data_IF_163396867724
#
_entry.id   IF_163396867724
#
_cell.length_a   1.000
_cell.length_b   1.000
_cell.length_c   1.000
_cell.angle_alpha   90.00
_cell.angle_beta   90.00
_cell.angle_gamma   90.00
#
_symmetry.space_group_name_H-M   'P 1'
#
loop_
_entity.id
_entity.type
_entity.pdbx_description
1 polymer ?
#
# COMPACT_ATOMS: atom_id res chain seq x y z
N UNK A 1 4.86 -24.38 -3.25
CA UNK A 1 3.36 -24.37 -3.58
C UNK A 1 2.62 -23.89 -1.73
N UNK A 2 2.36 -22.88 -1.28
CA UNK A 2 1.43 -22.29 -0.28
C UNK A 2 0.16 -23.43 -0.36
N UNK A 3 -0.30 -23.50 0.82
CA UNK A 3 -1.90 -24.30 0.43
C UNK A 3 -2.50 -22.92 0.75
N UNK A 4 -3.55 -22.26 0.15
CA UNK A 4 -4.50 -21.55 0.15
C UNK A 4 -5.66 -21.97 0.71
N UNK A 5 -5.75 -21.51 1.82
CA UNK A 5 -7.24 -21.89 2.71
C UNK A 5 -8.32 -20.84 3.04
N UNK A 6 -9.72 -20.83 2.74
CA UNK A 6 -10.79 -19.86 3.53
C UNK A 6 -11.11 -20.33 4.87
N UNK A 7 -10.87 -19.00 5.41
CA UNK A 7 -11.39 -19.15 7.02
C UNK A 7 -13.25 -19.33 6.54
N UNK A 8 -13.63 -20.62 7.59
CA UNK A 8 -14.68 -20.86 7.64
C UNK A 8 -15.92 -20.09 8.43
N UNK A 9 -15.46 -18.85 8.94
CA UNK A 9 -16.25 -17.95 10.32
C UNK A 9 -17.17 -17.50 9.48
N UNK A 10 -18.75 -17.14 9.97
CA UNK A 10 -19.62 -16.28 9.96
C UNK A 10 -19.25 -15.40 9.39
N UNK A 11 -18.64 -14.26 10.24
CA UNK A 11 -18.04 -13.38 10.61
C UNK A 11 -16.75 -12.98 10.66
N UNK A 12 -16.06 -11.88 10.68
CA UNK A 12 -14.90 -11.75 10.51
C UNK A 12 -14.74 -11.10 12.28
N UNK A 13 -13.71 -11.58 12.90
CA UNK A 13 -13.26 -11.14 13.99
C UNK A 13 -12.05 -10.12 14.36
N UNK A 14 -12.38 -8.88 14.42
CA UNK A 14 -11.34 -7.83 14.38
C UNK A 14 -10.31 -8.01 12.62
N UNK A 15 -11.26 -6.79 12.03
CA UNK A 15 -10.96 -7.31 10.73
C UNK A 15 -9.46 -7.12 10.60
N UNK A 16 -8.99 -8.04 9.24
CA UNK A 16 -7.63 -7.47 8.70
C UNK A 16 -8.13 -6.98 7.25
N UNK A 17 -9.01 -7.39 6.91
CA UNK A 17 -9.48 -6.68 5.74
C UNK A 17 -10.51 -5.44 5.80
N UNK A 18 -9.39 -4.66 4.60
CA UNK A 18 -10.49 -3.40 4.22
C UNK A 18 -11.19 -3.23 3.22
N UNK A 19 -12.55 -2.60 2.81
CA UNK A 19 -12.95 -2.87 2.09
C UNK A 19 -13.02 -1.91 0.65
N UNK A 20 -13.44 -2.66 -0.63
CA UNK A 20 -13.10 -2.35 -2.01
C UNK A 20 -13.25 -0.65 -1.68
N UNK A 21 -14.48 -0.22 -1.12
CA UNK A 21 -14.49 1.49 -2.19
C UNK A 21 -13.61 2.28 -1.30
N UNK A 22 -12.58 1.78 -0.23
CA UNK A 22 -11.39 2.41 0.69
C UNK A 22 -10.81 2.30 -0.14
N UNK A 23 -10.59 1.33 -1.21
CA UNK A 23 -9.01 1.13 -2.25
C UNK A 23 -9.64 1.25 -3.55
N UNK A 24 -10.85 1.71 -4.32
CA UNK A 24 -11.08 2.66 -5.21
C UNK A 24 -11.16 4.05 -4.77
N UNK A 25 -10.99 4.71 -3.97
CA UNK A 25 -11.25 6.04 -3.48
C UNK A 25 -9.85 6.33 -3.12
N UNK A 26 -9.16 5.08 -2.36
CA UNK A 26 -7.59 5.50 -2.20
C UNK A 26 -6.84 5.35 -3.70
N UNK A 27 -6.90 4.77 -4.64
CA UNK A 27 -6.01 4.94 -5.79
C UNK A 27 -7.04 6.24 -6.87
N UNK A 28 -7.72 7.28 -6.54
CA UNK A 28 -8.78 8.15 -6.86
C UNK A 28 -7.61 9.15 -6.45
N UNK A 29 -7.32 9.09 -4.98
CA UNK A 29 -6.47 10.11 -4.57
C UNK A 29 -4.93 10.37 -5.22
N UNK A 30 -4.37 9.48 -6.01
CA UNK A 30 -3.41 9.71 -6.27
C UNK A 30 -3.66 10.65 -8.32
N UNK A 31 -4.42 11.38 -8.48
CA UNK A 31 -4.84 11.39 -9.38
C UNK A 31 -4.66 13.41 -8.96
N UNK A 32 -4.36 14.50 -9.67
CA UNK A 32 -4.67 15.69 -9.46
C UNK A 32 -5.80 16.58 -9.67
N UNK A 33 -6.54 16.82 -8.74
CA UNK A 33 -7.61 17.93 -8.35
C UNK A 33 -9.03 16.62 -8.17
N UNK A 34 -8.28 15.48 -8.32
CA UNK A 34 -9.38 14.92 -8.06
C UNK A 34 -10.45 15.21 -6.77
N UNK A 35 -11.65 13.91 -7.06
CA UNK A 35 -12.71 14.03 -6.03
C UNK A 35 -13.14 12.90 -5.82
N UNK A 36 -12.57 12.14 -5.20
CA UNK A 36 -13.57 10.33 -4.71
C UNK A 36 -14.51 10.93 -4.01
N UNK A 37 -15.67 10.06 -4.86
CA UNK A 37 -17.34 10.07 -4.41
C UNK A 37 -17.87 8.43 -3.54
N UNK A 38 -17.96 8.17 -2.70
CA UNK A 38 -18.61 6.72 -2.20
C UNK A 38 -20.01 7.42 -2.67
N UNK A 39 -20.73 6.39 -3.66
CA UNK A 39 -22.19 6.43 -3.54
C UNK A 39 -22.43 5.30 -2.79
N UNK A 40 -23.18 5.63 -1.68
CA UNK A 40 -23.29 5.09 -0.46
C UNK A 40 -24.44 5.86 0.60
N UNK A 41 -24.16 5.40 1.92
CA UNK A 41 -24.15 6.05 2.87
C UNK A 41 -23.40 6.89 2.91
N UNK A 42 -23.72 8.05 4.24
CA UNK A 42 -22.67 8.65 4.87
C UNK A 42 -21.71 8.04 5.89
N UNK A 43 -22.38 6.98 6.68
CA UNK A 43 -21.61 6.40 7.37
C UNK A 43 -20.20 5.43 7.08
N UNK A 44 -20.67 5.10 5.72
CA UNK A 44 -19.19 4.05 4.82
C UNK A 44 -18.05 5.32 4.68
N UNK A 45 -18.67 6.87 4.28
CA UNK A 45 -17.61 7.59 4.22
C UNK A 45 -16.97 8.25 5.07
N UNK A 46 -17.43 8.68 6.46
CA UNK A 46 -17.09 8.79 7.38
C UNK A 46 -16.20 7.64 7.63
N UNK A 47 -16.32 6.90 7.87
CA UNK A 47 -15.68 5.84 8.43
C UNK A 47 -14.09 5.70 7.49
N UNK A 48 -14.09 5.84 6.47
CA UNK A 48 -13.25 5.63 5.16
C UNK A 48 -12.31 7.08 5.60
N UNK A 49 -13.03 8.04 5.12
CA UNK A 49 -12.45 9.42 5.78
C UNK A 49 -11.23 9.40 7.33
N UNK A 50 -11.99 8.66 8.45
CA UNK A 50 -11.47 8.37 9.79
C UNK A 50 -9.97 7.37 9.18
N UNK A 51 -9.92 6.57 8.33
CA UNK A 51 -8.88 5.65 8.16
C UNK A 51 -7.86 6.25 7.11
N UNK A 52 -7.82 7.52 6.59
CA UNK A 52 -7.41 7.86 5.75
C UNK A 52 -6.51 9.32 6.30
N UNK A 53 -7.45 9.70 7.18
CA UNK A 53 -7.12 11.06 8.10
C UNK A 53 -6.04 10.60 9.42
N UNK A 54 -6.38 9.44 9.90
CA UNK A 54 -5.37 8.62 10.86
C UNK A 54 -3.90 8.12 10.05
N UNK A 55 -4.15 7.30 8.75
CA UNK A 55 -2.77 6.76 8.15
C UNK A 55 -2.25 8.08 7.67
N UNK A 56 -2.40 8.90 6.96
CA UNK A 56 -1.92 9.71 6.30
C UNK A 56 -1.18 11.24 7.10
N UNK A 57 -2.30 11.55 8.54
CA UNK A 57 -1.97 12.58 9.14
C UNK A 57 -2.39 13.97 8.59
N UNK A 58 -3.26 14.03 7.16
CA UNK A 58 -3.60 15.01 6.27
C UNK A 58 -4.86 15.04 6.13
N UNK A 59 -5.36 16.18 5.55
CA UNK A 59 -6.41 16.54 5.41
C UNK A 59 -6.74 15.67 3.83
N UNK A 60 -7.63 14.65 3.92
CA UNK A 60 -7.99 14.22 2.56
C UNK A 60 -9.44 14.21 1.53
N UNK A 61 -9.49 14.64 0.55
CA UNK A 61 -11.30 14.63 -0.18
C UNK A 61 -11.73 13.41 -0.24
N UNK A 62 -12.84 13.41 0.16
CA UNK A 62 -13.58 12.30 0.58
C UNK A 62 -14.54 12.56 0.28
N UNK A 63 -15.96 12.44 -0.52
CA UNK A 63 -17.11 12.50 -0.77
C UNK A 63 -18.39 11.69 -0.69
N UNK A 64 -19.71 11.52 -0.09
CA UNK A 64 -20.50 10.75 -0.35
C UNK A 64 -21.81 11.41 -1.13
N UNK A 65 -22.85 10.37 -2.07
CA UNK A 65 -23.89 10.44 -2.20
C UNK A 65 -24.88 10.60 -0.86
N UNK A 66 -24.15 10.38 0.26
CA UNK A 66 -25.55 10.41 0.88
C UNK A 66 -27.15 9.95 1.25
N UNK A 67 -26.82 8.62 0.81
CA UNK A 67 -28.36 8.08 0.26
C UNK A 67 -28.61 7.52 1.72
N UNK A 68 -30.42 8.01 1.73
CA UNK A 68 -31.23 8.29 2.80
C UNK A 68 -31.73 6.25 2.52
N UNK A 69 -32.33 5.90 4.09
CA UNK A 69 -33.64 4.70 3.42
C UNK A 69 -34.64 4.76 2.14
N UNK A 70 -35.15 6.02 2.31
CA UNK A 70 -35.77 6.27 1.19
C UNK A 70 -35.06 5.95 -0.52
N UNK A 71 -34.04 6.74 0.00
CA UNK A 71 -33.34 6.85 -1.38
C UNK A 71 -32.96 5.35 -2.13
N UNK A 72 -32.42 4.43 -0.80
CA UNK A 72 -32.13 2.90 -0.93
C UNK A 72 -33.10 2.14 -1.43
N UNK A 73 -34.40 3.07 -1.40
CA UNK A 73 -35.73 2.03 -1.79
C UNK A 73 -36.03 2.47 -3.25
N UNK A 74 -35.88 3.84 -3.54
CA UNK A 74 -36.40 4.28 -4.70
C UNK A 74 -35.54 4.60 -5.92
N UNK A 75 -34.17 4.48 -5.50
CA UNK A 75 -33.07 4.90 -6.54
C UNK A 75 -32.15 6.00 -6.07
N UNK A 76 -30.98 6.12 -6.50
CA UNK A 76 -30.05 6.26 -6.09
C UNK A 76 -29.48 7.72 -7.29
N UNK A 77 -30.23 7.72 -8.61
CA UNK A 77 -29.98 8.98 -9.12
C UNK A 77 -30.18 9.77 -8.93
N UNK A 78 -31.26 10.32 -7.89
CA UNK A 78 -31.12 12.47 -7.57
C UNK A 78 -29.95 12.82 -6.87
N UNK A 79 -29.78 11.37 -5.98
CA UNK A 79 -28.32 11.63 -5.18
C UNK A 79 -27.31 11.89 -6.03
N UNK A 80 -26.74 10.71 -6.71
CA UNK A 80 -25.82 11.28 -7.72
C UNK A 80 -25.55 12.37 -8.75
N UNK A 81 -26.88 12.38 -9.14
CA UNK A 81 -26.76 13.77 -9.74
C UNK A 81 -26.48 15.30 -8.86
N UNK A 82 -27.14 14.98 -7.88
CA UNK A 82 -26.88 16.44 -7.04
C UNK A 82 -25.35 16.27 -6.42
N UNK A 83 -25.08 15.06 -5.99
CA UNK A 83 -23.82 14.77 -5.61
C UNK A 83 -22.61 15.44 -6.62
N UNK A 84 -22.87 14.91 -8.03
CA UNK A 84 -21.63 15.47 -8.67
C UNK A 84 -21.90 16.73 -9.38
N UNK A 85 -23.25 17.54 -9.17
CA UNK A 85 -23.30 18.90 -9.18
C UNK A 85 -22.94 19.72 -8.39
N UNK A 86 -23.31 19.45 -7.30
CA UNK A 86 -22.64 20.31 -5.67
C UNK A 86 -20.72 20.12 -6.16
N UNK A 87 -20.38 18.92 -6.37
CA UNK A 87 -18.60 18.80 -6.22
C UNK A 87 -18.46 19.63 -7.54
N UNK A 88 -19.09 19.00 -8.51
CA UNK A 88 -18.06 19.90 -9.55
C UNK A 88 -18.47 21.75 -9.23
N UNK A 89 -19.61 21.74 -8.89
CA UNK A 89 -20.00 23.60 -8.94
C UNK A 89 -19.26 24.49 -7.79
N UNK A 90 -18.99 23.51 -6.49
CA UNK A 90 -17.86 24.37 -5.47
C UNK A 90 -16.61 23.82 -5.43
N UNK A 91 -16.39 22.40 -5.92
CA UNK A 91 -14.56 22.37 -5.64
C UNK A 91 -14.12 22.36 -7.00
N UNK A 92 -14.82 22.49 -7.83
CA UNK A 92 -13.94 22.16 -9.25
C UNK A 92 -12.77 21.66 -9.58
N UNK A 93 -13.53 19.86 -9.38
CA UNK A 93 -12.63 19.40 -9.71
C UNK A 93 -11.78 18.98 -10.80
N UNK A 94 -10.52 18.39 -11.19
CA UNK A 94 -10.43 18.11 -12.65
C UNK A 94 -11.00 16.69 -12.96
N UNK A 95 -11.75 15.64 -11.58
CA UNK A 95 -12.07 14.43 -12.04
C UNK A 95 -12.84 14.28 -10.80
N UNK A 96 -13.77 13.48 -11.07
CA UNK A 96 -15.07 13.05 -9.99
C UNK A 96 -14.79 11.03 -10.46
N UNK A 97 -13.99 10.66 -9.36
CA UNK A 97 -13.87 9.16 -9.11
C UNK A 97 -14.97 8.73 -7.79
N UNK A 98 -16.01 8.17 -8.84
CA UNK A 98 -17.13 7.06 -8.41
C UNK A 98 -17.17 5.68 -7.78
N UNK A 99 -16.99 5.42 -6.66
CA UNK A 99 -17.20 4.13 -5.86
C UNK A 99 -18.34 3.35 -5.29
N UNK A 100 -19.25 2.65 -6.02
CA UNK A 100 -20.03 2.00 -5.25
C UNK A 100 -19.98 1.60 -4.00
N UNK A 101 -20.99 1.10 -3.27
CA UNK A 101 -20.67 0.37 -1.42
C UNK A 101 -21.78 -0.40 -1.51
N UNK A 102 -21.48 -1.37 -0.22
CA UNK A 102 -22.38 -2.74 -0.74
C UNK A 102 -24.30 -2.35 -0.65
N UNK A 103 -24.43 -1.03 -0.11
CA UNK A 103 -25.67 -0.81 -0.03
C UNK A 103 -26.32 -0.89 -1.78
N UNK A 104 -25.76 0.48 -2.78
CA UNK A 104 -25.72 0.57 -3.80
C UNK A 104 -25.58 -0.68 -4.74
N UNK A 105 -24.73 -1.67 -4.55
CA UNK A 105 -24.43 -3.15 -5.63
C UNK A 105 -25.63 -4.04 -5.06
N UNK A 106 -25.97 -4.29 -3.85
CA UNK A 106 -26.95 -5.54 -3.19
C UNK A 106 -28.33 -4.63 -3.89
N UNK A 107 -28.53 -3.24 -4.24
CA UNK A 107 -29.73 -2.74 -4.69
C UNK A 107 -29.77 -2.91 -6.29
N UNK A 108 -28.78 -2.86 -7.03
CA UNK A 108 -28.46 -2.91 -8.40
C UNK A 108 -28.65 -1.61 -8.56
N UNK A 109 -27.75 -0.44 -8.86
CA UNK A 109 -27.99 0.81 -9.41
C UNK A 109 -27.52 0.96 -10.46
N UNK A 110 -28.21 1.01 -11.61
CA UNK A 110 -27.22 1.58 -12.81
C UNK A 110 -26.60 2.58 -13.06
N UNK A 111 -25.06 2.57 -11.83
CA UNK A 111 -25.05 3.80 -12.33
C UNK A 111 -24.17 4.53 -13.22
N UNK A 112 -23.69 3.43 -14.48
CA UNK A 112 -23.45 3.59 -15.75
C UNK A 112 -24.52 4.70 -16.45
N UNK A 113 -25.90 3.89 -16.20
CA UNK A 113 -26.91 4.37 -16.77
C UNK A 113 -27.30 6.12 -16.37
N UNK A 114 -26.89 5.92 -14.84
CA UNK A 114 -27.30 7.40 -14.45
C UNK A 114 -26.15 8.72 -14.93
N UNK A 115 -24.91 7.82 -14.95
CA UNK A 115 -23.93 8.98 -15.84
C UNK A 115 -24.08 9.33 -16.79
N UNK A 116 -24.85 8.53 -17.74
CA UNK A 116 -25.12 8.76 -19.25
C UNK A 116 -26.27 9.90 -19.56
N UNK A 117 -27.05 10.02 -18.71
CA UNK A 117 -28.54 10.82 -18.60
C UNK A 117 -28.42 11.86 -17.64
N UNK A 118 -27.63 11.90 -16.91
CA UNK A 118 -26.75 13.42 -16.45
C UNK A 118 -25.55 13.97 -17.36
N UNK A 119 -25.26 13.24 -18.34
CA UNK A 119 -24.47 14.23 -19.19
C UNK A 119 -25.05 14.80 -20.10
N UNK A 120 -26.23 13.99 -20.17
CA UNK A 120 -27.41 14.40 -21.33
C UNK A 120 -28.41 15.47 -21.03
N UNK A 121 -28.18 15.24 -19.61
CA UNK A 121 -28.91 16.87 -18.93
C UNK A 121 -28.25 18.02 -18.27
N UNK A 122 -26.96 17.64 -18.48
CA UNK A 122 -26.20 18.54 -18.04
C UNK A 122 -24.75 19.27 -18.97
N UNK A 123 -24.99 19.61 -20.09
CA UNK A 123 -23.99 19.48 -21.58
C UNK A 123 -22.66 20.12 -20.97
N UNK A 124 -22.47 20.66 -19.82
CA UNK A 124 -21.25 21.13 -18.83
C UNK A 124 -20.34 19.90 -18.35
N UNK A 125 -21.04 19.00 -18.28
CA UNK A 125 -20.58 17.23 -17.78
C UNK A 125 -20.07 16.64 -19.04
N UNK A 126 -20.75 17.16 -20.24
CA UNK A 126 -20.65 16.06 -21.40
C UNK A 126 -18.99 15.79 -21.50
N UNK A 127 -17.88 16.43 -21.93
CA UNK A 127 -16.62 15.94 -21.53
C UNK A 127 -15.91 15.99 -20.31
N UNK A 128 -16.39 16.29 -19.03
CA UNK A 128 -15.78 16.02 -17.83
C UNK A 128 -15.30 14.88 -17.54
N UNK A 129 -14.32 14.57 -16.91
CA UNK A 129 -14.12 13.00 -16.80
C UNK A 129 -14.90 12.58 -15.13
N UNK A 130 -16.05 11.70 -15.44
CA UNK A 130 -16.19 10.98 -14.56
C UNK A 130 -16.38 9.29 -15.04
N UNK A 131 -15.45 8.95 -13.99
CA UNK A 131 -14.66 7.57 -13.75
C UNK A 131 -15.43 6.90 -12.75
N UNK A 132 -16.36 5.73 -13.03
CA UNK A 132 -17.65 5.05 -12.39
C UNK A 132 -17.04 3.39 -12.21
N UNK A 133 -16.33 3.22 -11.22
CA UNK A 133 -15.78 1.59 -10.28
C UNK A 133 -16.91 0.55 -9.52
N UNK A 134 -17.38 -0.22 -10.01
CA UNK A 134 -18.32 -1.26 -8.80
C UNK A 134 -17.17 -1.89 -7.75
N UNK A 135 -17.41 -1.41 -6.59
CA UNK A 135 -16.73 -1.97 -5.29
C UNK A 135 -17.80 -2.51 -4.44
N UNK A 136 -18.01 -3.76 -4.64
CA UNK A 136 -18.89 -4.22 -3.58
C UNK A 136 -18.06 -4.36 -2.50
N UNK A 137 -18.20 -4.11 -1.22
CA UNK A 137 -17.77 -4.54 0.20
C UNK A 137 -17.60 -5.68 0.99
N UNK A 138 -18.78 -6.27 0.03
CA UNK A 138 -19.10 -7.73 0.67
C UNK A 138 -18.58 -8.68 0.18
N UNK A 139 -17.89 -8.41 -0.83
CA UNK A 139 -16.65 -9.09 -1.56
C UNK A 139 -15.20 -8.95 -1.61
N UNK A 140 -14.27 -9.82 -1.66
CA UNK A 140 -12.95 -9.06 -2.27
C UNK A 140 -12.23 -8.17 -1.01
N UNK A 141 -11.58 -7.14 -1.48
CA UNK A 141 -10.77 -6.33 -0.43
C UNK A 141 -10.47 -5.15 -0.87
N UNK A 142 -9.43 -4.18 -0.11
CA UNK A 142 -9.02 -3.30 -0.63
C UNK A 142 -8.20 -3.46 -1.28
N UNK A 143 -7.13 -4.11 -1.69
CA UNK A 143 -6.07 -4.75 -3.08
C UNK A 143 -7.10 -4.30 -4.47
N UNK A 144 -8.41 -5.50 -3.88
CA UNK A 144 -9.33 -5.28 -5.15
C UNK A 144 -9.72 -3.96 -5.91
N UNK A 145 -10.39 -3.28 -4.52
CA UNK A 145 -10.83 -1.94 -5.08
C UNK A 145 -10.16 -1.17 -6.26
N UNK A 146 -8.28 -1.01 -5.36
CA UNK A 146 -7.35 -0.75 -6.07
C UNK A 146 -7.08 -0.45 -6.95
N UNK A 147 -7.17 -2.26 -8.14
CA UNK A 147 -6.72 -3.01 -9.16
C UNK A 147 -7.94 -2.35 -9.99
N UNK A 148 -9.04 -2.15 -9.31
CA UNK A 148 -10.13 -2.04 -10.21
C UNK A 148 -10.60 -0.90 -11.19
N UNK A 149 -9.96 0.06 -9.93
CA UNK A 149 -10.34 1.95 -10.33
C UNK A 149 -8.73 1.64 -10.73
N UNK A 150 -8.09 1.78 -10.66
CA UNK A 150 -6.32 1.61 -11.71
C UNK A 150 -6.82 1.56 -13.15
N UNK A 151 -7.21 0.29 -13.17
CA UNK A 151 -8.23 -0.50 -14.57
C UNK A 151 -9.07 0.28 -15.26
N UNK A 152 -9.80 0.89 -14.45
CA UNK A 152 -11.00 1.94 -15.30
C UNK A 152 -10.48 2.83 -15.52
N UNK A 153 -9.51 3.55 -14.69
CA UNK A 153 -9.13 4.75 -14.96
C UNK A 153 -7.76 4.53 -16.68
N UNK A 154 -7.55 3.54 -16.51
CA UNK A 154 -6.27 3.32 -17.86
C UNK A 154 -7.58 3.27 -19.21
N UNK A 155 -8.66 2.54 -18.78
CA UNK A 155 -9.96 2.32 -20.02
C UNK A 155 -10.36 3.91 -19.90
N UNK A 156 -11.07 4.58 -19.26
CA UNK A 156 -11.68 5.69 -19.39
C UNK A 156 -10.65 6.67 -19.78
N UNK A 157 -9.80 6.52 -19.24
CA UNK A 157 -8.76 8.17 -19.75
C UNK A 157 -7.38 8.08 -20.39
N UNK A 158 -6.60 7.06 -20.65
CA UNK A 158 -5.70 7.11 -21.47
C UNK A 158 -5.95 7.02 -22.85
N UNK A 159 -5.93 7.64 -24.19
CA UNK A 159 -6.23 7.73 -25.21
C UNK A 159 -5.14 6.87 -25.83
N UNK A 160 -5.79 6.01 -26.95
CA UNK A 160 -4.95 5.58 -28.13
C UNK A 160 -4.16 6.45 -29.24
N UNK A 161 -2.67 5.73 -29.19
CA UNK A 161 -1.90 6.26 -29.88
C UNK A 161 -2.12 6.47 -31.18
N UNK A 162 -1.88 7.55 -32.07
CA UNK A 162 -2.69 7.79 -33.43
C UNK A 162 -2.07 7.18 -34.21
N UNK A 163 -2.52 5.82 -35.30
CA UNK A 163 -1.83 4.80 -36.38
C UNK A 163 -0.28 5.47 -37.00
N UNK A 164 0.42 4.61 -36.60
CA UNK A 164 1.71 5.34 -36.84
C UNK A 164 2.65 5.88 -36.38
N UNK A 165 2.09 6.63 -34.79
CA UNK A 165 2.91 7.44 -33.75
C UNK A 165 4.08 6.71 -33.65
N UNK A 166 5.17 7.56 -33.63
CA UNK A 166 6.25 6.56 -32.99
C UNK A 166 6.09 7.18 -31.17
N UNK A 167 6.67 5.95 -30.74
CA UNK A 167 6.52 5.87 -29.10
C UNK A 167 8.00 6.91 -28.42
N UNK A 168 7.48 7.67 -27.47
CA UNK A 168 8.64 8.29 -26.67
C UNK A 168 9.45 7.28 -25.41
N UNK A 169 10.37 6.61 -26.28
CA UNK A 169 11.56 5.34 -25.46
C UNK A 169 11.83 5.73 -24.08
N UNK A 170 11.70 7.26 -23.92
CA UNK A 170 12.49 8.28 -23.23
C UNK A 170 11.06 8.06 -21.82
N UNK A 171 10.08 7.85 -21.84
CA UNK A 171 8.83 7.97 -21.04
C UNK A 171 8.16 6.19 -20.81
N UNK A 172 8.21 6.32 -19.21
CA UNK A 172 7.78 4.68 -19.06
C UNK A 172 6.52 5.08 -17.99
N UNK A 173 5.51 3.87 -18.13
CA UNK A 173 4.25 4.44 -17.23
C UNK A 173 4.72 3.39 -16.31
N UNK A 174 4.15 4.12 -14.85
CA UNK A 174 4.37 3.13 -13.89
C UNK A 174 3.14 3.01 -12.95
N UNK A 175 2.62 2.00 -12.85
CA UNK A 175 1.52 1.74 -11.80
C UNK A 175 1.65 0.87 -11.04
N UNK A 176 1.62 1.38 -9.57
CA UNK A 176 1.94 0.96 -8.26
C UNK A 176 1.16 0.28 -7.93
N UNK A 177 1.16 -1.10 -7.09
CA UNK A 177 0.47 -1.33 -6.03
C UNK A 177 -0.09 -0.49 -5.13
N UNK A 178 -1.21 -1.14 -4.45
CA UNK A 178 -1.61 0.19 -3.01
C UNK A 178 -1.01 -0.64 -2.17
N UNK A 179 0.00 -1.22 -2.02
CA UNK A 179 0.95 -1.76 -0.71
C UNK A 179 2.32 -0.84 -0.71
N UNK A 180 2.58 0.25 -1.65
CA UNK A 180 3.32 1.08 -1.67
C UNK A 180 2.96 2.43 -0.90
N UNK A 181 4.09 2.64 -0.43
CA UNK A 181 4.03 3.76 0.44
C UNK A 181 3.96 5.04 -0.55
N UNK A 182 3.72 6.27 -0.43
CA UNK A 182 4.49 7.44 -1.24
C UNK A 182 5.78 8.16 -1.40
N UNK A 183 6.60 7.46 -0.03
CA UNK A 183 8.33 7.03 -0.15
C UNK A 183 8.40 6.63 -0.80
N UNK A 184 8.07 5.13 -0.98
CA UNK A 184 8.83 3.70 -2.15
C UNK A 184 7.63 4.35 -3.23
N UNK A 185 6.88 5.11 -3.55
CA UNK A 185 6.94 5.78 -5.31
C UNK A 185 8.18 7.13 -5.60
N UNK A 186 8.53 7.68 -4.38
CA UNK A 186 9.84 8.18 -4.89
C UNK A 186 10.70 7.54 -5.09
N UNK A 187 11.03 6.72 -4.32
CA UNK A 187 12.51 6.14 -4.53
C UNK A 187 12.24 5.35 -5.83
N UNK A 188 11.03 4.50 -6.24
CA UNK A 188 10.95 3.77 -7.33
C UNK A 188 11.10 5.25 -8.83
N UNK A 189 10.58 6.80 -8.51
CA UNK A 189 10.73 7.80 -9.42
C UNK A 189 12.03 8.26 -9.70
N UNK A 190 12.94 8.37 -8.56
CA UNK A 190 14.45 8.76 -8.42
C UNK A 190 15.17 7.18 -9.15
N UNK A 191 14.87 6.41 -9.07
CA UNK A 191 15.68 5.09 -9.78
C UNK A 191 15.76 5.27 -11.37
N UNK A 192 14.21 5.62 -11.42
CA UNK A 192 13.89 5.59 -12.93
C UNK A 192 14.30 6.81 -13.89
N UNK A 193 14.38 7.85 -13.02
CA UNK A 193 14.82 9.21 -13.70
C UNK A 193 16.37 9.11 -13.94
N UNK A 194 17.41 8.41 -12.67
CA UNK A 194 18.46 8.40 -12.63
C UNK A 194 19.60 7.47 -13.90
N UNK A 195 18.58 6.22 -14.54
CA UNK A 195 18.73 6.30 -16.29
C UNK A 195 18.04 6.85 -17.04
N UNK A 196 17.75 8.13 -16.83
CA UNK A 196 17.31 9.12 -18.16
C UNK A 196 16.21 8.74 -18.39
N UNK A 197 14.93 7.70 -17.58
CA UNK A 197 13.93 8.13 -18.23
C UNK A 197 12.86 8.81 -17.22
N UNK A 198 11.90 9.39 -18.28
CA UNK A 198 10.84 9.85 -17.70
C UNK A 198 9.68 9.21 -17.27
N UNK A 199 9.42 8.71 -16.04
CA UNK A 199 8.72 7.89 -15.31
C UNK A 199 6.80 8.55 -15.08
N UNK A 200 5.56 8.46 -15.56
CA UNK A 200 4.69 8.77 -15.21
C UNK A 200 4.05 7.59 -14.60
N UNK A 201 3.20 7.90 -12.95
CA UNK A 201 2.87 7.09 -12.29
C UNK A 201 1.40 7.08 -12.16
N UNK A 202 0.48 6.04 -12.41
CA UNK A 202 -0.88 6.32 -12.34
C UNK A 202 -1.53 4.64 -11.04
N UNK A 203 -1.55 5.42 -10.00
CA UNK A 203 -2.00 6.41 -9.72
C UNK A 203 -0.75 6.87 -8.90
N UNK A 204 -0.51 8.36 -8.43
CA UNK A 204 0.91 9.15 -7.68
C UNK A 204 0.96 9.30 -6.41
N UNK A 205 0.49 8.48 -5.75
CA UNK A 205 0.54 8.93 -4.50
C UNK A 205 1.86 9.95 -3.60
N UNK A 206 3.50 9.84 -4.52
CA UNK A 206 3.77 10.50 -4.12
C UNK A 206 3.75 12.40 -3.79
N UNK A 207 2.80 12.45 -5.56
CA UNK A 207 2.65 13.92 -5.18
C UNK A 207 1.18 14.63 -4.52
N UNK A 208 0.36 13.31 -3.74
CA UNK A 208 -0.52 14.17 -3.19
C UNK A 208 -0.66 13.75 -2.04
N UNK A 209 -0.03 12.57 -1.00
CA UNK A 209 -0.14 12.09 0.13
C UNK A 209 1.26 11.98 0.50
N UNK A 210 2.26 13.05 0.70
CA UNK A 210 3.46 13.08 0.81
C UNK A 210 3.79 13.96 1.89
N UNK A 211 2.82 14.77 2.88
CA UNK A 211 2.91 15.48 3.99
C UNK A 211 3.92 16.87 3.53
N UNK A 212 3.22 17.40 2.42
CA UNK A 212 3.91 18.59 1.78
C UNK A 212 2.21 19.32 2.29
N UNK A 213 2.14 20.46 2.87
CA UNK A 213 1.56 21.82 2.85
C UNK A 213 1.09 22.74 1.94
N UNK A 214 0.35 22.79 1.03
CA UNK A 214 0.22 23.82 -0.01
C UNK A 214 -0.20 25.33 0.43
N UNK A 215 -0.23 26.08 0.04
CA UNK A 215 0.11 27.79 -0.03
C UNK A 215 -1.29 27.85 0.67
N UNK A 216 -2.67 27.28 -0.16
CA UNK A 216 -3.71 27.86 0.25
C UNK A 216 -4.52 26.46 0.10
N UNK A 217 -5.35 26.58 0.46
CA UNK A 217 -6.30 25.42 1.20
C UNK A 217 -7.26 24.98 -0.18
N UNK A 218 -7.51 23.96 -0.67
CA UNK A 218 -7.49 22.85 -1.88
C UNK A 218 -8.34 22.19 -1.39
N UNK A 219 -9.66 22.00 -1.97
CA UNK A 219 -10.79 21.04 -1.43
C UNK A 219 -10.82 19.99 -2.26
N UNK A 220 -9.88 19.75 -3.40
CA UNK A 220 -9.14 18.36 -4.07
C UNK A 220 -8.27 17.83 -3.76
N UNK A 221 -7.51 16.55 -4.34
CA UNK A 221 -6.32 16.32 -4.56
C UNK A 221 -5.12 17.46 -4.71
N UNK A 222 -4.63 17.84 -3.23
CA UNK A 222 -3.27 18.58 -3.95
C UNK A 222 -2.17 18.34 -5.00
N UNK A 223 -2.00 17.11 -5.20
CA UNK A 223 -1.07 16.67 -5.92
C UNK A 223 -1.53 15.23 -7.18
N UNK A 224 -0.38 14.37 -7.56
CA UNK A 224 -1.00 13.38 -8.11
C UNK A 224 -0.82 13.55 -9.53
N UNK A 225 -1.05 12.90 -10.50
CA UNK A 225 -0.74 12.49 -11.83
C UNK A 225 -2.51 13.52 -12.26
N UNK A 226 -2.05 14.71 -13.57
CA UNK A 226 -3.19 15.13 -14.03
C UNK A 226 -3.92 14.60 -15.54
N UNK A 227 -5.07 14.45 -15.26
CA UNK A 227 -5.82 13.61 -16.40
C UNK A 227 -5.13 13.71 -17.86
N UNK A 228 -4.78 15.14 -18.08
CA UNK A 228 -4.04 15.40 -19.65
C UNK A 228 -2.68 14.88 -19.55
N UNK A 229 -2.10 14.27 -18.29
CA UNK A 229 -0.86 13.14 -18.08
C UNK A 229 -1.29 12.04 -18.63
N UNK A 230 -2.49 11.61 -17.69
CA UNK A 230 -2.71 10.18 -17.71
C UNK A 230 -3.36 9.72 -19.44
N UNK A 231 -4.31 10.62 -20.06
CA UNK A 231 -4.40 10.70 -21.67
C UNK A 231 -3.42 10.12 -22.69
N UNK A 232 -2.20 11.18 -22.13
CA UNK A 232 -0.54 10.93 -23.40
C UNK A 232 -0.08 9.47 -22.91
N UNK A 233 -0.40 8.98 -21.93
CA UNK A 233 0.36 7.82 -21.19
C UNK A 233 0.59 6.40 -22.48
N UNK A 234 -0.66 6.42 -23.24
CA UNK A 234 -0.43 5.15 -24.55
C UNK A 234 0.88 5.71 -25.22
N UNK A 235 1.22 6.91 -25.45
CA UNK A 235 2.69 7.33 -26.44
C UNK A 235 3.89 6.70 -25.00
N UNK A 236 4.11 6.22 -24.69
CA UNK A 236 5.08 5.25 -23.53
C UNK A 236 5.74 4.56 -24.20
N UNK A 237 7.01 4.42 -24.47
CA UNK A 237 7.36 2.83 -24.72
C UNK A 237 7.62 1.62 -24.10
N UNK A 238 7.39 1.93 -22.56
CA UNK A 238 6.90 0.51 -21.66
C UNK A 238 5.76 1.08 -20.57
N UNK A 239 5.11 0.30 -20.23
CA UNK A 239 4.63 0.24 -18.92
C UNK A 239 5.37 -0.77 -17.74
N UNK A 240 5.48 -0.31 -16.45
CA UNK A 240 6.26 -0.97 -15.70
C UNK A 240 5.10 -1.32 -14.40
N UNK A 241 4.68 -2.63 -14.32
CA UNK A 241 3.55 -2.94 -13.47
C UNK A 241 3.98 -3.18 -11.97
N UNK A 242 3.46 -2.78 -10.98
CA UNK A 242 4.32 -3.30 -9.76
C UNK A 242 3.34 -4.06 -8.69
N UNK A 243 3.49 -5.33 -8.09
CA UNK A 243 2.60 -5.96 -7.65
C UNK A 243 1.77 -6.76 -8.81
N UNK A 244 1.35 -8.07 -8.17
CA UNK A 244 0.49 -8.98 -9.06
C UNK A 244 -0.72 -8.39 -9.41
N UNK A 245 -1.05 -7.54 -8.45
CA UNK A 245 -2.60 -6.66 -8.85
C UNK A 245 -2.99 -5.96 -10.16
N UNK A 246 -1.53 -5.20 -10.20
CA UNK A 246 -1.22 -4.60 -11.54
C UNK A 246 -1.39 -4.79 -12.70
N UNK A 247 -1.30 -6.23 -13.12
CA UNK A 247 -1.00 -7.44 -14.37
C UNK A 247 -2.64 -6.64 -15.02
N UNK A 248 -3.89 -6.56 -14.54
CA UNK A 248 -5.20 -6.72 -15.03
C UNK A 248 -4.57 -4.81 -15.85
N UNK A 249 -4.69 -4.02 -15.19
CA UNK A 249 -4.43 -2.80 -15.53
C UNK A 249 -3.24 -2.33 -16.99
N UNK A 250 -1.82 -3.15 -16.49
CA UNK A 250 -1.09 -3.02 -17.57
C UNK A 250 -1.58 -3.83 -18.63
N UNK A 251 -2.45 -4.97 -18.54
CA UNK A 251 -3.00 -5.73 -19.66
C UNK A 251 -4.19 -4.85 -20.57
N UNK A 252 -4.76 -4.09 -19.41
CA UNK A 252 -5.68 -2.81 -20.40
C UNK A 252 -4.99 -2.10 -21.54
N UNK A 253 -3.91 -1.47 -20.69
CA UNK A 253 -2.70 -0.36 -21.16
C UNK A 253 -2.36 -0.92 -22.28
N UNK A 254 -1.86 -2.63 -22.54
CA UNK A 254 -1.53 -2.54 -23.76
C UNK A 254 -2.83 -2.98 -24.73
N UNK A 255 -3.78 -3.59 -24.17
CA UNK A 255 -4.35 -4.44 -25.30
C UNK A 255 -4.96 -2.56 -25.90
N UNK A 256 -4.92 -1.45 -25.07
CA UNK A 256 -5.49 -0.24 -25.71
C UNK A 256 -4.67 0.70 -26.52
N UNK A 257 -3.55 0.85 -26.21
CA UNK A 257 -2.30 1.61 -26.92
C UNK A 257 -1.50 0.63 -27.31
N UNK A 258 -1.13 -0.73 -27.38
CA UNK A 258 0.10 -1.40 -27.77
C UNK A 258 1.18 -1.69 -27.23
N UNK A 259 1.21 -0.43 -25.64
CA UNK A 259 2.30 -0.36 -25.06
C UNK A 259 3.10 -1.86 -24.79
N UNK A 260 3.83 -2.19 -24.73
CA UNK A 260 4.50 -3.68 -23.46
C UNK A 260 4.41 -3.05 -22.43
N UNK A 261 4.22 -4.15 -21.76
CA UNK A 261 4.18 -3.98 -19.75
C UNK A 261 5.30 -4.78 -19.60
N UNK A 262 6.10 -4.68 -18.55
CA UNK A 262 7.22 -5.70 -17.81
C UNK A 262 6.22 -5.63 -16.25
N UNK A 263 6.12 -6.89 -15.68
CA UNK A 263 5.45 -7.30 -14.22
C UNK A 263 7.07 -7.02 -13.58
N UNK A 264 6.76 -6.71 -12.18
CA UNK A 264 7.44 -6.78 -11.07
C UNK A 264 6.28 -6.85 -9.46
N UNK A 265 6.17 -8.15 -8.97
CA UNK A 265 5.18 -8.40 -8.21
C UNK A 265 6.20 -8.63 -6.88
N UNK A 266 7.31 -7.94 -6.89
CA UNK A 266 8.52 -7.77 -5.25
C UNK A 266 9.41 -6.81 -6.06
N UNK A 267 9.54 -5.72 -5.11
CA UNK A 267 10.74 -4.80 -5.54
C UNK A 267 11.24 -4.52 -4.08
N UNK A 268 10.87 -5.56 -3.27
CA UNK A 268 12.02 -5.50 -1.42
C UNK A 268 12.36 -6.96 -1.84
N UNK A 269 13.87 -6.84 -1.20
CA UNK A 269 14.57 -8.05 -1.48
C UNK A 269 15.48 -7.29 -2.47
N UNK A 270 16.98 -8.22 -2.46
CA UNK A 270 18.29 -7.99 -3.17
C UNK A 270 17.97 -8.24 -5.05
N UNK A 271 17.25 -9.52 -4.87
CA UNK A 271 16.94 -10.05 -6.68
C UNK A 271 16.15 -9.47 -6.95
N UNK A 272 14.78 -9.05 -6.53
CA UNK A 272 13.72 -8.91 -7.29
C UNK A 272 14.59 -6.89 -7.22
N UNK A 273 15.06 -6.31 -6.80
CA UNK A 273 16.28 -5.03 -7.02
C UNK A 273 17.14 -5.21 -8.38
N UNK A 274 17.66 -6.49 -8.10
CA UNK A 274 18.56 -6.44 -9.47
C UNK A 274 17.85 -6.70 -10.55
N UNK A 275 16.80 -7.33 -10.35
CA UNK A 275 15.74 -7.46 -11.76
C UNK A 275 15.75 -6.48 -12.15
N UNK A 276 15.08 -5.36 -11.56
CA UNK A 276 14.09 -4.01 -11.38
C UNK A 276 15.64 -3.21 -11.99
N UNK A 277 16.34 -3.42 -11.43
CA UNK A 277 17.84 -2.15 -12.03
C UNK A 277 18.15 -2.76 -13.40
N UNK A 278 18.68 -3.94 -13.98
CA UNK A 278 18.72 -4.30 -14.60
C UNK A 278 17.86 -4.22 -15.96
N UNK A 279 16.50 -4.30 -15.89
CA UNK A 279 15.43 -3.56 -16.22
C UNK A 279 15.80 -2.04 -17.29
N UNK A 280 15.87 -1.31 -15.90
CA UNK A 280 16.45 -0.20 -16.44
C UNK A 280 17.39 0.10 -17.34
N UNK A 281 18.32 -0.72 -17.11
CA UNK A 281 19.64 -0.42 -17.85
C UNK A 281 19.27 -0.85 -19.25
N UNK A 282 18.60 -1.97 -19.23
CA UNK A 282 18.41 -2.57 -20.90
C UNK A 282 17.44 -1.60 -21.36
N UNK A 283 16.23 -0.88 -20.95
CA UNK A 283 15.20 0.15 -21.57
C UNK A 283 15.87 1.21 -21.85
N UNK A 284 16.90 1.61 -21.17
CA UNK A 284 17.51 2.86 -21.58
C UNK A 284 18.66 3.06 -21.98
N UNK A 285 19.58 1.76 -22.59
CA UNK A 285 20.49 1.87 -22.87
C UNK A 285 22.19 2.45 -21.96
N UNK A 286 21.51 2.64 -21.12
CA UNK A 286 22.81 3.32 -20.03
C UNK A 286 23.14 2.52 -18.94
N UNK A 287 24.24 2.33 -18.65
CA UNK A 287 25.04 1.26 -17.53
C UNK A 287 24.23 1.86 -16.45
N UNK A 288 24.35 0.51 -15.55
CA UNK A 288 23.94 0.98 -13.85
C UNK A 288 24.76 2.06 -12.97
N UNK A 289 24.27 3.05 -12.89
CA UNK A 289 25.00 4.21 -12.07
C UNK A 289 25.82 3.44 -10.69
N UNK A 290 26.56 4.15 -10.53
CA UNK A 290 27.65 4.02 -9.37
C UNK A 290 26.91 3.70 -7.71
N UNK A 291 25.95 4.49 -7.69
CA UNK A 291 25.21 4.81 -6.37
C UNK A 291 24.54 3.24 -6.41
N UNK A 292 24.12 2.81 -7.40
CA UNK A 292 23.18 1.42 -6.97
C UNK A 292 24.39 0.36 -7.22
N UNK A 293 25.34 0.55 -7.36
CA UNK A 293 26.44 -0.64 -7.42
C UNK A 293 26.49 -0.79 -5.96
N UNK A 294 26.82 0.59 -5.22
CA UNK A 294 27.36 0.60 -3.83
C UNK A 294 26.19 0.37 -2.96
N UNK A 295 24.64 0.85 -3.40
CA UNK A 295 23.64 0.71 -2.16
C UNK A 295 23.70 -0.95 -1.85
N UNK A 296 23.60 -1.95 -3.53
CA UNK A 296 23.34 -3.08 -3.53
C UNK A 296 24.85 -3.98 -2.69
N UNK A 297 26.02 -3.07 -2.64
CA UNK A 297 27.52 -3.69 -1.56
C UNK A 297 26.60 -3.41 -0.36
N UNK A 298 25.74 -2.64 0.26
CA UNK A 298 24.94 -1.97 1.63
C UNK A 298 23.96 -2.65 2.05
N UNK A 299 23.21 -3.16 1.09
CA UNK A 299 22.67 -3.84 1.46
C UNK A 299 22.72 -5.78 1.30
N UNK A 300 23.77 -6.41 0.60
CA UNK A 300 24.44 -7.25 0.68
C UNK A 300 25.27 -7.73 2.53
N UNK A 301 25.71 -6.68 2.27
CA UNK A 301 26.49 -6.47 4.20
C UNK A 301 25.45 -6.43 4.81
N UNK A 302 24.46 -5.58 4.94
CA UNK A 302 23.09 -5.48 5.82
C UNK A 302 22.35 -6.84 5.96
N UNK A 303 22.82 -7.37 4.88
CA UNK A 303 21.67 -9.06 4.83
C UNK A 303 22.86 -9.77 5.49
N UNK A 304 23.89 -9.99 6.12
CA UNK A 304 24.98 -10.53 6.52
C UNK A 304 25.23 -10.24 7.99
N UNK A 305 24.98 -9.09 8.30
CA UNK A 305 24.93 -8.26 10.05
C UNK A 305 23.53 -8.89 10.61
N UNK A 306 22.77 -9.08 9.58
CA UNK A 306 21.09 -8.97 10.15
C UNK A 306 20.82 -10.78 10.50
N UNK A 307 21.40 -11.41 9.39
CA UNK A 307 21.54 -12.80 9.69
C UNK A 307 21.34 -13.35 10.97
N UNK A 308 22.31 -13.56 11.96
CA UNK A 308 22.35 -13.61 13.15
C UNK A 308 21.46 -13.23 14.34
N UNK A 309 20.28 -12.70 13.31
CA UNK A 309 19.36 -12.26 14.63
C UNK A 309 17.97 -12.61 14.11
N UNK A 310 17.87 -12.62 12.63
CA UNK A 310 16.80 -13.00 11.81
C UNK A 310 16.72 -14.96 11.45
N UNK A 311 18.07 -15.28 11.02
CA UNK A 311 17.84 -16.52 10.81
C UNK A 311 17.40 -18.04 11.81
N UNK A 312 16.22 -18.32 11.06
CA UNK A 312 15.50 -19.11 11.73
C UNK A 312 14.46 -18.84 13.15
N UNK A 313 14.41 -17.19 12.91
CA UNK A 313 13.09 -17.00 13.33
C UNK A 313 12.02 -17.32 12.94
N UNK A 314 10.67 -16.82 13.71
CA UNK A 314 9.46 -17.20 13.54
C UNK A 314 8.55 -16.14 13.53
N UNK A 315 8.38 -15.74 12.24
CA UNK A 315 7.26 -14.63 11.85
C UNK A 315 5.89 -15.09 11.27
N UNK A 316 4.89 -13.79 12.44
CA UNK A 316 3.32 -14.00 11.90
C UNK A 316 2.85 -13.12 11.06
N UNK A 317 2.55 -13.17 9.48
CA UNK A 317 2.34 -12.05 9.07
C UNK A 317 0.73 -12.00 8.56
N UNK A 318 0.03 -10.76 8.89
CA UNK A 318 -0.89 -10.49 8.27
C UNK A 318 -1.40 -9.30 7.37
N UNK A 319 -1.94 -9.45 6.15
CA UNK A 319 -1.47 -8.61 5.31
C UNK A 319 -2.53 -8.51 3.83
N UNK A 320 -2.67 -7.77 3.24
CA UNK A 320 -2.86 -7.59 1.75
C UNK A 320 -2.06 -8.83 0.70
N UNK A 321 -2.69 -8.99 -0.08
CA UNK A 321 -1.68 -10.60 -1.00
C UNK A 321 -0.26 -9.84 -1.50
N UNK A 322 -0.67 -8.94 -2.07
CA UNK A 322 0.73 -8.34 -2.88
C UNK A 322 1.98 -7.98 -1.51
N UNK A 323 1.45 -7.34 -0.28
CA UNK A 323 2.29 -6.92 0.39
C UNK A 323 2.70 -8.53 1.08
N UNK A 324 1.78 -9.24 1.98
CA UNK A 324 2.24 -10.20 2.16
C UNK A 324 3.51 -11.56 1.23
N UNK A 325 3.26 -11.05 -0.18
CA UNK A 325 4.16 -11.70 -1.21
C UNK A 325 5.21 -11.24 -0.62
N UNK A 326 5.60 -9.82 -0.64
CA UNK A 326 6.28 -8.80 -0.94
C UNK A 326 7.21 -9.39 0.22
N UNK A 327 6.97 -9.16 1.64
CA UNK A 327 7.83 -9.18 2.38
C UNK A 327 7.90 -10.70 2.74
N UNK A 328 7.22 -11.94 2.87
CA UNK A 328 7.79 -13.06 3.00
C UNK A 328 8.72 -13.43 1.79
N UNK A 329 8.80 -12.88 1.18
CA UNK A 329 10.10 -13.55 0.03
C UNK A 329 11.39 -12.80 1.10
N UNK A 330 11.52 -11.08 0.97
CA UNK A 330 12.53 -11.02 1.75
C UNK A 330 12.72 -11.63 3.06
N UNK A 331 11.79 -11.69 3.67
CA UNK A 331 12.25 -12.42 4.81
C UNK A 331 12.86 -13.64 4.24
N UNK A 332 12.05 -15.03 4.05
CA UNK A 332 13.24 -15.96 2.98
C UNK A 332 14.09 -16.02 2.90
N UNK A 333 14.77 -14.59 2.29
CA UNK A 333 15.81 -14.84 1.69
C UNK A 333 16.70 -13.95 2.86
N UNK A 334 16.31 -13.76 4.09
CA UNK A 334 17.11 -13.69 5.21
C UNK A 334 17.03 -14.58 6.56
N UNK A 335 16.54 -16.11 5.76
CA UNK A 335 16.47 -17.06 6.97
C UNK A 335 15.41 -17.15 7.84
N UNK A 336 14.31 -16.52 7.74
CA UNK A 336 13.11 -16.54 8.53
C UNK A 336 12.12 -17.35 8.06
N UNK A 337 11.46 -17.46 8.90
CA UNK A 337 10.74 -19.13 8.71
C UNK A 337 9.35 -18.26 9.14
N UNK A 338 8.42 -17.81 7.90
CA UNK A 338 6.72 -16.93 8.19
C UNK A 338 6.20 -18.27 8.25
N UNK A 339 5.80 -18.73 9.90
CA UNK A 339 4.66 -19.59 10.13
C UNK A 339 3.47 -19.58 10.18
N UNK A 340 3.11 -18.57 10.17
CA UNK A 340 1.87 -18.33 10.22
C UNK A 340 1.33 -16.62 8.46
N UNK A 341 0.70 -17.19 8.12
CA UNK A 341 0.56 -15.98 7.00
C UNK A 341 -1.16 -15.98 6.84
N UNK A 342 -1.50 -14.63 7.21
CA UNK A 342 -3.21 -14.63 6.86
C UNK A 342 -3.29 -13.29 5.88
N UNK A 343 -3.94 -13.37 5.34
CA UNK A 343 -4.81 -12.45 4.37
C UNK A 343 -5.87 -12.10 4.06
N UNK A 344 -6.36 -10.74 3.15
CA UNK A 344 -7.67 -10.70 3.09
C UNK A 344 -8.54 -10.73 2.09
N UNK A 345 -8.03 -11.32 1.19
CA UNK A 345 -8.37 -12.15 -0.31
C UNK A 345 -8.09 -12.87 -1.27
N UNK A 346 -8.51 -13.50 -2.60
CA UNK A 346 -7.40 -14.59 -3.24
C UNK A 346 -6.96 -13.75 -3.89
N UNK A 347 -5.55 -14.11 -4.14
CA UNK A 347 -4.91 -13.37 -5.28
C UNK A 347 -3.95 -14.75 -5.57
N UNK A 348 -3.47 -14.84 -7.37
CA UNK A 348 -2.78 -15.97 -7.80
C UNK A 348 -1.28 -15.78 -6.95
N UNK A 349 -0.74 -14.95 -6.27
CA UNK A 349 0.65 -14.49 -5.75
C UNK A 349 0.54 -15.73 -4.57
N UNK A 350 -0.67 -15.87 -4.16
CA UNK A 350 -0.96 -16.45 -2.81
C UNK A 350 0.04 -17.72 -2.32
N UNK A 351 -0.08 -19.17 -3.75
CA UNK A 351 0.36 -20.42 -4.14
C UNK A 351 2.23 -20.33 -3.84
N UNK A 352 2.26 -18.63 -3.87
CA UNK A 352 3.94 -18.83 -4.52
C UNK A 352 4.68 -18.26 -2.88
N UNK A 353 3.60 -17.81 -1.71
CA UNK A 353 4.32 -17.03 -0.92
C UNK A 353 4.83 -17.86 0.22
N UNK A 354 6.03 -17.49 0.69
CA UNK A 354 7.10 -18.34 1.28
C UNK A 354 6.70 -18.97 2.40
N UNK A 355 5.50 -19.85 2.94
CA UNK A 355 4.79 -20.43 3.68
C UNK A 355 4.41 -21.72 3.12
N UNK A 356 3.87 -22.83 4.32
CA UNK A 356 3.36 -24.30 4.06
C UNK A 356 1.57 -23.67 3.56
N UNK A 357 1.49 -22.75 4.59
CA UNK A 357 -0.65 -22.44 4.79
C UNK A 357 -0.41 -21.12 4.13
N UNK A 358 -1.73 -20.64 3.69
CA UNK A 358 -2.12 -19.35 3.34
C UNK A 358 -3.46 -19.57 4.07
N UNK A 359 -4.23 -18.14 4.87
CA UNK A 359 -5.28 -18.63 5.14
C UNK A 359 -6.36 -16.91 4.77
N UNK A 360 -6.94 -17.09 4.13
CA UNK A 360 -7.77 -15.83 4.10
C UNK A 360 -8.79 -15.51 5.31
N UNK A 361 -8.34 -15.03 6.44
CA UNK A 361 -9.25 -14.64 7.68
C UNK A 361 -8.93 -13.18 8.14
N UNK A 362 -9.01 -13.53 9.50
CA UNK A 362 -9.11 -11.76 10.14
C UNK A 362 -7.93 -11.89 10.97
N UNK A 363 -8.16 -10.78 12.06
CA UNK A 363 -6.51 -11.17 13.09
C UNK A 363 -6.78 -11.65 14.20
N UNK A 364 -8.39 -12.03 14.87
CA UNK A 364 -8.15 -12.96 14.95
C UNK A 364 -8.00 -14.60 15.01
N UNK A 365 -7.44 -14.75 13.40
CA UNK A 365 -6.95 -15.99 13.04
C UNK A 365 -5.68 -15.80 13.44
N UNK A 366 -5.37 -14.76 12.73
CA UNK A 366 -3.58 -14.70 13.23
C UNK A 366 -3.03 -14.87 14.61
N UNK A 367 -4.18 -13.90 15.43
CA UNK A 367 -3.54 -14.22 16.36
C UNK A 367 -3.41 -15.50 16.92
N UNK A 368 -4.33 -16.46 17.05
CA UNK A 368 -4.93 -17.81 17.39
C UNK A 368 -3.56 -18.86 16.94
N UNK A 369 -3.41 -18.44 15.45
CA UNK A 369 -2.74 -19.44 14.47
C UNK A 369 -0.79 -18.57 15.07
N UNK A 370 -0.86 -17.47 15.29
CA UNK A 370 0.57 -17.35 16.10
C UNK A 370 0.59 -17.86 17.65
N UNK A 371 -0.15 -17.86 18.28
CA UNK A 371 -0.09 -18.38 19.60
C UNK A 371 -0.46 -19.80 19.68
N UNK A 372 -0.91 -20.39 18.98
CA UNK A 372 -0.91 -22.47 18.74
C UNK A 372 1.07 -22.45 18.25
N UNK A 373 0.90 -22.20 17.09
CA UNK A 373 2.37 -22.26 16.25
C UNK A 373 3.83 -21.64 16.92
N UNK A 374 3.70 -20.85 17.37
CA UNK A 374 4.42 -19.65 18.20
C UNK A 374 5.18 -18.88 17.02
N UNK A 375 5.62 -17.23 17.50
CA UNK A 375 6.46 -16.45 16.42
C UNK A 375 7.26 -15.48 17.35
N UNK A 376 7.95 -14.71 17.10
CA UNK A 376 9.15 -13.89 17.55
C UNK A 376 8.82 -12.70 17.37
N UNK A 377 8.23 -12.39 16.35
CA UNK A 377 7.21 -11.04 15.85
C UNK A 377 6.00 -10.81 15.12
N UNK A 378 5.26 -10.29 15.40
CA UNK A 378 4.32 -9.67 14.40
C UNK A 378 4.19 -8.49 13.28
N UNK A 379 3.70 -9.24 12.29
CA UNK A 379 3.77 -8.27 11.16
C UNK A 379 2.36 -8.18 10.79
N UNK A 380 1.80 -6.74 10.84
CA UNK A 380 0.35 -6.08 10.45
C UNK A 380 0.27 -4.80 10.27
N UNK A 381 -1.01 -4.20 10.21
CA UNK A 381 -1.46 -2.69 10.55
C UNK A 381 -1.57 -2.62 11.73
N UNK A 382 -2.10 -1.58 12.46
CA UNK A 382 -2.10 -1.21 13.57
C UNK A 382 -3.04 -1.53 14.18
N UNK A 383 -4.44 -2.66 13.61
CA UNK A 383 -5.40 -2.98 14.15
C UNK A 383 -4.68 -4.47 14.74
N UNK A 384 -3.49 -5.07 14.80
CA UNK A 384 -3.04 -6.07 15.50
C UNK A 384 -2.42 -5.61 16.23
N UNK A 385 -2.15 -4.19 16.92
CA UNK A 385 -1.14 -4.30 18.02
C UNK A 385 -1.75 -4.80 19.27
N UNK A 386 -3.48 -5.26 19.57
CA UNK A 386 -3.70 -5.65 20.57
C UNK A 386 -3.50 -7.34 20.75
N UNK A 387 -3.20 -7.80 19.68
CA UNK A 387 -2.90 -8.94 19.54
C UNK A 387 -1.37 -9.73 19.58
N UNK A 388 -0.60 -8.47 19.53
CA UNK A 388 1.18 -8.66 19.75
C UNK A 388 1.07 -8.60 21.33
N UNK A 389 0.75 -7.34 22.04
CA UNK A 389 0.40 -7.00 23.14
C UNK A 389 -0.36 -8.38 24.09
N UNK A 390 -0.97 -8.99 23.74
CA UNK A 390 -1.34 -10.20 24.13
C UNK A 390 -0.78 -11.30 23.96
N UNK A 391 -0.11 -11.56 23.05
CA UNK A 391 1.17 -12.92 22.71
C UNK A 391 2.09 -12.39 23.21
N UNK A 392 2.23 -11.36 23.73
CA UNK A 392 4.12 -10.31 24.67
C UNK A 392 5.24 -10.58 23.17
N UNK A 393 5.19 -10.63 22.19
CA UNK A 393 5.73 -10.32 21.18
C UNK A 393 5.84 -8.97 20.62
N UNK A 394 7.29 -8.73 19.65
CA UNK A 394 7.18 -6.97 19.21
C UNK A 394 6.50 -7.14 18.19
N UNK A 395 5.78 -6.21 17.36
CA UNK A 395 5.01 -5.70 16.42
C UNK A 395 5.98 -4.60 15.55
N UNK A 396 6.02 -4.92 14.23
CA UNK A 396 6.39 -4.54 13.24
C UNK A 396 4.73 -3.99 12.70
N UNK A 397 4.73 -2.35 12.09
CA UNK A 397 4.12 -2.26 11.59
C UNK A 397 3.63 -1.91 9.97
N UNK A 398 2.66 -3.01 9.04
CA UNK A 398 3.12 -3.00 7.61
C UNK A 398 1.28 -2.56 7.11
N UNK A 399 1.07 -1.96 6.22
CA UNK A 399 -0.15 -1.99 5.30
C UNK A 399 -1.14 -0.94 5.98
N UNK A 400 -2.01 -0.79 5.43
CA UNK A 400 -3.13 -0.47 5.39
C UNK A 400 -4.16 -0.23 6.55
N UNK A 401 -4.53 -0.01 7.42
CA UNK A 401 -4.59 1.57 8.27
C UNK A 401 -3.18 1.57 8.85
N UNK A 402 -2.49 2.06 9.37
CA UNK A 402 -1.62 2.97 10.70
C UNK A 402 -1.99 3.82 11.12
N UNK A 403 -2.47 3.95 12.34
CA UNK A 403 -3.05 5.04 13.21
C UNK A 403 -2.36 5.53 14.68
N UNK A 404 -1.40 4.48 15.00
CA UNK A 404 -0.73 4.61 16.37
C UNK A 404 0.76 5.01 16.31
N UNK A 405 1.01 5.26 14.87
CA UNK A 405 2.31 5.49 14.48
C UNK A 405 2.26 6.93 13.52
N UNK A 406 3.41 7.76 13.99
CA UNK A 406 3.45 8.98 12.67
C UNK A 406 4.50 8.72 11.75
N UNK A 407 4.48 9.17 10.25
CA UNK A 407 4.84 8.80 8.98
C UNK A 407 4.76 7.56 8.55
N UNK A 408 3.92 7.18 8.50
CA UNK A 408 3.25 5.97 7.85
C UNK A 408 3.83 6.09 6.23
N UNK A 409 3.62 6.95 5.75
CA UNK A 409 3.41 6.96 4.10
C UNK A 409 4.70 7.86 4.14
N UNK A 410 5.99 7.90 4.97
CA UNK A 410 7.32 7.74 4.69
C UNK A 410 8.15 7.12 5.06
N UNK A 411 7.26 5.68 5.04
CA UNK A 411 8.13 4.14 5.49
C UNK A 411 8.60 3.80 4.27
N UNK A 412 9.85 3.45 4.24
CA UNK A 412 10.72 3.25 2.45
C UNK A 412 11.50 1.43 2.77
N UNK A 413 10.75 0.83 1.66
CA UNK A 413 10.73 -0.82 1.72
C UNK A 413 11.30 -1.25 0.20
N UNK A 414 11.43 -0.48 -0.68
CA UNK A 414 12.06 -0.86 -1.88
C UNK A 414 13.16 -0.21 -2.24
N UNK A 415 13.60 -0.46 -3.59
CA UNK A 415 14.82 -0.41 -3.88
C UNK A 415 16.29 -1.13 -2.65
N UNK A 416 17.17 -0.85 -3.14
CA UNK A 416 18.35 -1.64 -2.06
C UNK A 416 18.42 -0.95 -0.82
N UNK A 417 18.63 0.31 -1.22
CA UNK A 417 18.27 0.70 0.25
C UNK A 417 17.06 1.03 1.42
N UNK A 418 15.71 0.87 0.58
CA UNK A 418 14.47 0.90 1.36
C UNK A 418 14.58 -0.95 2.05
N UNK A 419 14.75 -1.32 1.04
CA UNK A 419 15.21 -2.94 1.53
C UNK A 419 16.36 -3.37 2.74
N UNK A 420 17.05 -2.99 2.65
CA UNK A 420 18.46 -2.53 3.81
C UNK A 420 17.46 -1.48 4.80
N UNK A 421 16.72 -0.59 5.19
CA UNK A 421 16.57 -0.16 6.39
C UNK A 421 15.53 -0.42 7.07
N UNK A 422 14.50 -1.54 6.15
CA UNK A 422 13.69 -2.46 6.64
C UNK A 422 14.07 -3.67 7.07
N UNK A 423 15.21 -4.16 6.46
CA UNK A 423 15.99 -5.76 7.34
C UNK A 423 16.55 -4.69 8.92
N UNK A 424 17.18 -3.45 8.88
CA UNK A 424 17.80 -3.30 10.01
C UNK A 424 16.19 -3.33 11.20
N UNK A 425 15.12 -2.42 10.65
CA UNK A 425 14.32 -1.91 11.61
C UNK A 425 13.53 -3.56 12.00
N UNK A 426 13.54 -4.34 11.20
CA UNK A 426 13.18 -5.68 11.66
C UNK A 426 14.38 -6.38 12.60
N UNK A 427 15.15 -6.51 12.62
CA UNK A 427 16.57 -7.28 12.90
C UNK A 427 16.41 -6.70 14.60
N UNK A 428 16.04 -5.00 14.55
CA UNK A 428 16.44 -4.42 15.86
C UNK A 428 15.34 -4.28 16.49
N UNK A 429 14.24 -4.89 16.04
CA UNK A 429 12.82 -4.89 17.05
C UNK A 429 13.18 -6.47 17.85
N UNK A 430 13.60 -7.08 17.15
CA UNK A 430 13.95 -8.79 17.72
C UNK A 430 14.91 -8.56 18.68
N UNK A 431 15.99 -7.47 18.46
CA UNK A 431 17.28 -7.28 19.08
C UNK A 431 16.39 -6.95 20.48
N UNK A 432 15.79 -5.97 20.80
CA UNK A 432 15.66 -5.37 21.40
C UNK A 432 14.18 -6.05 22.30
N UNK A 433 13.68 -7.24 22.14
CA UNK A 433 12.77 -7.67 22.58
C UNK A 433 13.52 -8.81 23.31
N UNK A 434 14.99 -9.18 23.22
CA UNK A 434 15.41 -10.03 23.01
C UNK A 434 16.29 -9.92 24.45
N UNK A 435 16.36 -8.52 24.33
CA UNK A 435 17.21 -7.80 25.23
C UNK A 435 16.47 -7.36 26.80
N UNK A 436 15.11 -7.27 25.86
CA UNK A 436 13.76 -7.15 27.17
C UNK A 436 14.16 -8.14 27.89
N UNK A 437 13.34 -9.29 27.56
CA UNK A 437 13.22 -10.79 27.84
C UNK A 437 15.12 -11.11 28.68
N UNK A 438 15.96 -10.98 28.52
CA UNK A 438 17.28 -11.39 28.95
C UNK A 438 16.99 -11.24 30.60
N UNK A 439 17.19 -12.25 30.73
CA UNK A 439 17.33 -12.22 32.70
C UNK A 439 18.54 -11.50 32.98
N UNK A 440 18.75 -10.48 34.21
CA UNK A 440 19.89 -9.97 34.48
C UNK A 440 20.65 -10.99 34.74
N UNK A 441 22.22 -10.69 33.86
CA UNK A 441 22.83 -11.78 34.21
C UNK A 441 23.68 -11.51 35.34
N UNK A 442 24.03 -12.38 36.32
CA UNK A 442 24.45 -12.67 37.58
C UNK A 442 26.02 -11.55 37.50
N UNK A 443 25.91 -10.60 38.07
CA UNK A 443 27.23 -9.65 38.14
C UNK A 443 28.56 -10.55 38.26
N UNK A 444 29.50 -11.28 37.46
CA UNK A 444 30.18 -12.62 37.87
C UNK A 444 31.48 -11.85 37.91
N UNK A 445 31.31 -10.33 37.41
CA UNK A 445 32.80 -9.68 37.59
C UNK A 445 32.73 -8.40 38.02
N UNK A 446 31.65 -8.60 39.43
CA UNK A 446 31.75 -7.78 40.79
C UNK A 446 32.66 -9.07 41.16
N UNK A 447 33.99 -8.72 41.57
CA UNK A 447 35.09 -9.05 42.69
C UNK A 447 34.08 -9.22 43.98
N UNK A 448 33.96 -9.86 44.88
CA UNK A 448 33.44 -9.51 46.20
C UNK A 448 34.95 -8.16 46.46
N UNK A 449 34.76 -7.43 46.46
CA UNK A 449 35.63 -6.39 47.38
C UNK A 449 35.61 -6.45 48.57
N UNK A 450 36.51 -6.93 49.08
CA UNK A 450 36.98 -6.95 50.40
C UNK A 450 36.19 -6.18 51.15
N UNK A 451 35.43 -6.83 52.19
CA UNK A 451 34.89 -5.91 53.20
C UNK A 451 36.03 -5.26 53.98
N UNK A 452 36.52 -4.07 53.52
CA UNK A 452 36.83 -2.83 54.48
C UNK A 452 36.12 -2.29 55.39
N UNK A 453 36.52 -3.43 56.22
CA UNK A 453 36.19 -3.00 57.91
C UNK A 453 36.96 -1.93 58.36
N UNK A 454 36.55 -0.74 58.16
CA UNK A 454 36.98 0.67 58.49
C UNK A 454 36.94 1.20 60.07
N UNK A 455 37.80 0.89 60.72
CA UNK A 455 38.33 1.18 61.82
C UNK A 455 38.11 2.52 61.94
N UNK A 456 36.82 3.08 62.62
CA UNK A 456 37.08 4.78 62.61
C UNK A 456 37.65 4.81 63.86
N UNK A 457 38.67 5.13 64.17
CA UNK A 457 39.46 5.57 64.90
C UNK A 457 39.35 6.81 65.23
N UNK A 458 38.85 7.85 65.87
CA UNK A 458 39.11 9.30 65.94
C UNK A 458 40.40 10.01 66.57
N UNK A 459 40.65 10.67 65.52
CA UNK A 459 42.12 11.59 65.97
C UNK A 459 41.70 12.98 66.26
N UNK A 460 42.08 13.32 67.82
CA UNK A 460 41.72 14.74 68.52
C UNK A 460 42.98 15.42 67.32
N UNK A 461 41.76 17.01 67.22
CA UNK A 461 42.25 17.88 67.27
C UNK A 461 43.28 18.63 68.60
N UNK A 462 44.63 18.84 67.79
CA UNK A 462 45.81 19.81 68.11
C UNK A 462 45.47 20.77 66.98
#
# INVERSE_FOLDING_TARGET
MAKVTVGKKACAVNPLKMSQPIGGAFAFMGLRGAMPLLHGSQGCTSFGLTLFVRHFKEAVPLQTTAMSEVATVLGGYDNVEQAILNIFNRTKPEIIGICSTGVTETKGDDVEGFLRLIRDKHPQLAKFPLVYVSTPDFKDAFQDGWEKTVAALVESLVEAPAPGAVRDLQRVNVLPGCHLTPADLDEIRCIIEDFGLQPSFLPDLAGSLDGHIPDEFVPTTIGGIGVDEVATMGQAGWTIAIGAQMRRAAEAMQKKTGTPYRPFERLCGLVPNDEFIMFLSEISGRPVPAKYRRQRGQLADAMLDSHFHLGGRKLAIGAEPDLLFDLSGMLHDMGVKVTVAVTTTQSPVLERVQTEDVLIGDLEDLENLAATQGCDLLITHSHGRQAAERLNIPFHRAGFPMFDRVGAGHQLSVGYRGTRDLIFTIANLIIADHEANRQPTPDTWRIDGAATQGDSAALPLH
#
